data_IF_563429213306
#
_entry.id   IF_563429213306
#
_cell.length_a   1.000
_cell.length_b   1.000
_cell.length_c   1.000
_cell.angle_alpha   90.00
_cell.angle_beta   90.00
_cell.angle_gamma   90.00
#
_symmetry.space_group_name_H-M   'P 1'
#
loop_
_entity.id
_entity.type
_entity.pdbx_description
1 polymer ?
#
# COMPACT_ATOMS: atom_id res chain seq x y z
N UNK A 1 1.29 -2.72 -17.42
CA UNK A 1 2.06 -3.84 -16.16
C UNK A 1 0.31 -3.57 -15.51
N UNK A 2 0.10 -4.80 -15.76
CA UNK A 2 -1.27 -5.11 -14.23
C UNK A 2 -0.95 -4.76 -13.52
N UNK A 3 -1.68 -4.05 -12.78
CA UNK A 3 -1.41 -3.74 -10.66
C UNK A 3 -2.57 -5.00 -10.54
N UNK A 4 -0.92 -6.18 -9.79
CA UNK A 4 -2.02 -7.14 -8.75
C UNK A 4 -2.39 -6.80 -7.66
N UNK A 5 -2.46 -5.86 -7.38
CA UNK A 5 -3.43 -5.60 -6.34
C UNK A 5 -4.71 -5.38 -6.31
N UNK A 6 -5.39 -4.52 -7.30
CA UNK A 6 -7.03 -4.50 -7.54
C UNK A 6 -7.38 -5.82 -7.47
N UNK A 7 -6.80 -6.79 -8.02
CA UNK A 7 -7.45 -8.73 -7.78
C UNK A 7 -7.46 -8.86 -6.05
N UNK A 8 -6.34 -8.40 -5.44
CA UNK A 8 -6.08 -8.78 -3.98
C UNK A 8 -6.58 -8.04 -2.88
N UNK A 9 -7.33 -8.50 -1.83
CA UNK A 9 -8.09 -8.07 -0.36
C UNK A 9 -6.47 -6.85 -0.42
N UNK A 10 -7.17 -6.01 0.44
CA UNK A 10 -6.13 -5.25 1.00
C UNK A 10 -5.59 -5.74 2.31
N UNK A 11 -4.00 -5.47 2.25
CA UNK A 11 -3.12 -6.64 3.47
C UNK A 11 -3.73 -6.14 4.53
N UNK A 12 -3.71 -5.07 4.91
CA UNK A 12 -3.91 -3.95 6.08
C UNK A 12 -5.43 -4.02 6.58
N UNK A 13 -6.04 -4.17 5.50
CA UNK A 13 -7.98 -4.13 5.95
C UNK A 13 -8.79 -5.24 5.89
N UNK A 14 -7.91 -5.82 4.76
CA UNK A 14 -8.86 -7.31 4.47
C UNK A 14 -9.62 -6.74 3.14
N UNK A 15 -10.23 -5.38 3.12
CA UNK A 15 -11.50 -4.98 2.05
C UNK A 15 -10.70 -4.91 0.61
N UNK A 16 -11.42 -5.28 -0.90
CA UNK A 16 -11.70 -5.19 -1.79
C UNK A 16 -10.54 -3.70 -1.60
N UNK A 17 -9.66 -3.99 -2.88
CA UNK A 17 -8.80 -2.75 -3.20
C UNK A 17 -9.74 -2.08 -4.54
N UNK A 18 -10.83 -0.93 -4.58
CA UNK A 18 -10.88 -0.61 -5.47
C UNK A 18 -10.62 0.86 -5.81
N UNK A 19 -9.81 1.15 -7.15
CA UNK A 19 -9.77 2.32 -6.94
C UNK A 19 -7.40 2.58 -7.11
N UNK A 20 -7.54 3.46 -6.39
CA UNK A 20 -6.22 3.85 -5.51
C UNK A 20 -5.75 2.55 -5.05
N UNK A 21 -4.14 2.24 -5.26
CA UNK A 21 -3.78 1.22 -4.68
C UNK A 21 -2.11 1.53 -4.36
N UNK A 22 -1.32 1.14 -3.11
CA UNK A 22 -0.21 1.30 -3.22
C UNK A 22 0.55 -0.76 -3.04
N UNK A 23 1.72 -0.81 -4.16
CA UNK A 23 2.13 -2.12 -4.16
C UNK A 23 3.60 -2.00 -3.45
N UNK A 24 3.73 -2.64 -2.05
CA UNK A 24 5.06 -2.57 -2.30
C UNK A 24 5.63 -3.93 -3.19
N UNK A 25 7.04 -3.87 -4.09
CA UNK A 25 7.02 -5.09 -5.12
C UNK A 25 7.97 -6.20 -4.66
N UNK A 26 8.25 -5.50 -3.25
CA UNK A 26 9.88 -6.60 -2.52
C UNK A 26 8.93 -7.60 -1.70
N UNK A 27 8.19 -6.84 -1.12
CA UNK A 27 7.28 -7.55 0.38
C UNK A 27 5.57 -7.81 -0.76
N UNK A 28 5.40 -7.77 -1.60
CA UNK A 28 4.20 -8.23 -2.75
C UNK A 28 3.03 -7.51 -1.61
N UNK A 29 2.80 -6.51 -0.90
CA UNK A 29 1.80 -6.39 0.31
C UNK A 29 0.80 -5.16 -0.91
N UNK A 30 0.08 -5.16 -0.89
CA UNK A 30 -1.14 -4.24 -1.36
C UNK A 30 -1.98 -3.41 -0.27
N UNK A 31 -1.64 -2.58 -0.67
CA UNK A 31 -2.54 -1.78 0.77
C UNK A 31 -3.42 -0.83 -0.40
N UNK A 32 -4.77 -0.67 0.15
CA UNK A 32 -5.94 0.39 -0.30
C UNK A 32 -5.26 1.77 -0.32
N UNK A 33 -6.02 2.39 -1.15
CA UNK A 33 -5.78 4.71 -1.18
C UNK A 33 -5.48 4.95 0.50
N UNK A 34 -6.44 3.95 1.27
CA UNK A 34 -7.12 4.43 2.14
C UNK A 34 -6.07 4.44 3.24
N UNK A 35 -5.93 2.76 3.67
CA UNK A 35 -4.63 3.01 4.12
C UNK A 35 -3.17 3.31 3.76
N UNK A 36 -3.13 2.96 2.83
CA UNK A 36 -1.90 3.81 2.67
C UNK A 36 -1.98 5.20 3.10
N UNK A 37 -2.76 6.16 2.66
CA UNK A 37 -2.91 7.60 3.30
C UNK A 37 -3.09 7.56 5.04
N UNK A 38 -3.58 6.47 5.50
CA UNK A 38 -3.23 6.35 7.02
C UNK A 38 -1.81 6.52 7.48
N UNK A 39 -1.73 5.41 7.06
CA UNK A 39 0.04 5.48 6.97
C UNK A 39 0.69 6.44 6.92
N UNK A 40 0.51 7.12 6.00
CA UNK A 40 1.38 8.73 5.74
C UNK A 40 0.69 9.64 6.78
N UNK A 41 -0.11 9.62 7.24
CA UNK A 41 -0.81 11.02 8.03
C UNK A 41 -0.16 10.54 9.78
N UNK A 42 -0.49 9.23 9.86
CA UNK A 42 0.16 8.35 11.23
C UNK A 42 1.66 8.89 11.42
N UNK A 43 2.38 8.42 10.45
CA UNK A 43 4.22 8.13 10.27
C UNK A 43 4.52 9.89 9.75
N UNK A 44 3.54 11.35 9.98
CA UNK A 44 3.94 12.62 9.70
C UNK A 44 4.96 12.88 8.67
N UNK A 45 4.94 12.93 7.54
CA UNK A 45 5.65 13.39 6.82
C UNK A 45 6.84 12.41 6.01
N UNK A 46 6.61 10.89 6.01
CA UNK A 46 7.05 9.66 5.12
C UNK A 46 6.61 9.63 4.02
N UNK A 47 6.38 10.87 3.17
CA UNK A 47 6.47 10.94 1.55
C UNK A 47 8.13 10.97 1.40
N UNK A 48 8.10 9.70 0.03
CA UNK A 48 7.64 8.67 -0.24
C UNK A 48 6.95 7.39 1.03
N UNK A 49 6.05 6.97 0.80
CA UNK A 49 5.53 5.73 1.70
C UNK A 49 6.25 4.72 1.44
N UNK A 50 6.79 4.28 2.53
CA UNK A 50 7.57 2.93 2.46
C UNK A 50 6.75 1.84 3.48
N UNK A 51 7.43 0.95 3.09
CA UNK A 51 6.86 -0.46 3.02
C UNK A 51 7.47 -0.83 4.80
N UNK A 52 6.21 -1.12 5.64
CA UNK A 52 6.83 -1.45 7.31
C UNK A 52 7.70 -2.95 7.31
N UNK A 53 7.49 -4.13 6.31
CA UNK A 53 8.67 -4.93 5.92
C UNK A 53 10.07 -4.64 6.10
N UNK A 54 10.15 -3.73 4.81
CA UNK A 54 11.17 -4.11 4.01
C UNK A 54 11.97 -2.71 3.61
N UNK A 55 11.28 -1.18 4.35
CA UNK A 55 11.53 0.28 4.07
C UNK A 55 11.60 0.18 2.84
N UNK A 56 11.05 -0.57 1.76
CA UNK A 56 11.18 -0.10 0.28
C UNK A 56 10.12 1.10 -0.13
N UNK A 57 10.06 2.02 -0.92
CA UNK A 57 9.29 3.02 -1.07
C UNK A 57 8.29 2.31 -2.04
N UNK A 58 6.54 2.20 -1.61
CA UNK A 58 5.55 2.04 -2.08
C UNK A 58 5.22 2.39 -3.55
N UNK A 59 5.10 1.60 -4.45
CA UNK A 59 4.55 2.46 -5.99
C UNK A 59 3.10 2.20 -6.24
#
# INVERSE_FOLDING_TARGET
MQDCCLRRPCDACGKRIQGGNWHCPRCNICLCYYCGLSLIIDYKHNYPLKCPMCNQEFT
#
